data_IF_130257006912
#
_entry.id   IF_130257006912
#
_cell.length_a   1.000
_cell.length_b   1.000
_cell.length_c   1.000
_cell.angle_alpha   90.00
_cell.angle_beta   90.00
_cell.angle_gamma   90.00
#
_symmetry.space_group_name_H-M   'P 1'
#
loop_
_entity.id
_entity.type
_entity.pdbx_description
1 polymer ?
#
# COMPACT_ATOMS: atom_id res chain seq x y z
N UNK A 1 -35.05 -11.84 16.66
CA UNK A 1 -33.70 -11.59 15.99
C UNK A 1 -34.03 -10.81 14.68
N UNK A 2 -33.36 -9.63 14.30
CA UNK A 2 -33.42 -8.78 13.42
C UNK A 2 -33.62 -9.92 12.33
N UNK A 3 -34.33 -9.62 11.14
CA UNK A 3 -34.33 -10.20 9.90
C UNK A 3 -33.00 -10.02 9.38
N UNK A 4 -32.42 -10.82 8.82
CA UNK A 4 -30.88 -11.12 7.76
C UNK A 4 -31.03 -9.48 6.82
N UNK A 5 -31.84 -8.98 6.44
CA UNK A 5 -32.16 -8.19 5.94
C UNK A 5 -32.15 -6.55 6.52
N UNK A 6 -32.55 -6.91 7.34
CA UNK A 6 -32.53 -5.99 8.08
C UNK A 6 -31.30 -5.62 8.32
N UNK A 7 -30.76 -6.45 9.26
CA UNK A 7 -29.04 -6.47 9.28
C UNK A 7 -28.21 -5.78 7.89
N UNK A 8 -28.11 -6.07 6.54
CA UNK A 8 -27.82 -5.80 5.92
C UNK A 8 -27.99 -3.77 5.65
N UNK A 9 -29.21 -3.77 5.59
CA UNK A 9 -29.86 -2.10 5.27
C UNK A 9 -28.85 -1.55 6.30
N UNK A 10 -28.71 -1.80 7.44
CA UNK A 10 -28.52 -1.44 8.85
C UNK A 10 -26.92 -1.27 8.56
N UNK A 11 -26.07 -2.35 8.20
CA UNK A 11 -24.67 -2.76 7.58
C UNK A 11 -24.40 -1.64 6.85
N UNK A 12 -24.92 -1.79 5.60
CA UNK A 12 -24.74 -1.00 4.53
C UNK A 12 -24.88 0.75 4.95
N UNK A 13 -25.97 0.94 5.60
CA UNK A 13 -26.01 2.19 5.62
C UNK A 13 -24.88 3.02 6.44
N UNK A 14 -24.58 2.57 8.09
CA UNK A 14 -23.36 2.57 8.62
C UNK A 14 -21.63 2.28 7.71
N UNK A 15 -21.93 1.25 6.80
CA UNK A 15 -20.70 1.11 6.18
C UNK A 15 -20.76 2.99 4.86
N UNK A 16 -21.89 3.22 4.41
CA UNK A 16 -21.47 4.27 4.01
C UNK A 16 -21.55 5.87 3.99
N UNK A 17 -22.16 5.26 5.84
CA UNK A 17 -21.83 7.14 6.75
C UNK A 17 -20.30 7.25 6.84
N UNK A 18 -19.16 5.77 6.99
CA UNK A 18 -18.35 5.77 7.45
C UNK A 18 -17.10 6.10 5.86
N UNK A 19 -17.90 5.58 4.81
CA UNK A 19 -16.70 5.81 3.65
C UNK A 19 -17.28 7.63 3.17
N UNK A 20 -18.12 7.94 3.22
CA UNK A 20 -18.11 9.59 3.16
C UNK A 20 -17.24 10.35 4.04
N UNK A 21 -17.48 10.03 5.05
CA UNK A 21 -16.35 10.41 5.89
C UNK A 21 -15.14 10.53 5.73
N UNK A 22 -14.44 9.08 5.31
CA UNK A 22 -13.28 8.59 5.09
C UNK A 22 -13.05 9.29 3.01
N UNK A 23 -13.55 9.54 2.50
CA UNK A 23 -13.80 10.39 1.40
C UNK A 23 -13.26 11.58 1.84
N UNK A 24 -13.91 12.27 2.78
CA UNK A 24 -13.67 13.70 3.29
C UNK A 24 -12.04 13.63 3.51
N UNK A 25 -11.43 12.86 4.59
CA UNK A 25 -10.15 12.38 4.77
C UNK A 25 -9.23 12.01 3.58
N UNK A 26 -9.60 11.74 2.43
CA UNK A 26 -8.83 11.73 1.27
C UNK A 26 -8.56 13.15 0.55
N UNK A 27 -10.12 13.37 0.41
CA UNK A 27 -9.66 14.94 -0.10
C UNK A 27 -8.65 16.13 0.80
N UNK A 28 -8.49 15.99 1.48
CA UNK A 28 -7.98 16.95 2.29
C UNK A 28 -6.57 16.31 2.18
N UNK A 29 -5.95 14.45 1.96
CA UNK A 29 -4.84 14.63 1.36
C UNK A 29 -4.53 14.66 0.26
N UNK A 30 -5.24 14.36 -0.03
CA UNK A 30 -5.01 15.29 -1.92
C UNK A 30 -4.62 16.09 -2.11
N UNK A 31 -5.29 17.39 -1.42
CA UNK A 31 -4.57 18.92 -1.66
C UNK A 31 -3.49 18.99 -0.96
N UNK A 32 -3.00 18.00 -0.03
CA UNK A 32 -2.14 18.97 1.37
C UNK A 32 -0.57 17.63 0.40
N UNK A 33 -1.03 16.86 -0.36
CA UNK A 33 -0.28 16.40 -1.14
C UNK A 33 0.52 16.46 -2.39
N UNK A 34 -0.67 17.81 -2.60
CA UNK A 34 -0.77 18.38 -4.13
C UNK A 34 0.14 19.95 -3.33
N UNK A 35 -0.20 20.02 -2.81
CA UNK A 35 0.49 21.58 -2.18
C UNK A 35 1.82 21.29 -2.11
N UNK A 36 1.78 19.67 -0.80
CA UNK A 36 3.66 19.33 -1.02
C UNK A 36 4.46 19.44 -2.08
N UNK A 37 3.67 18.77 -3.25
CA UNK A 37 4.64 18.82 -4.37
C UNK A 37 4.78 20.25 -5.28
N UNK A 38 3.60 20.65 -5.02
CA UNK A 38 4.30 21.87 -5.65
C UNK A 38 5.05 23.11 -5.00
N UNK A 39 5.30 22.91 -3.53
CA UNK A 39 5.93 23.54 -2.58
C UNK A 39 7.57 23.58 -2.96
N UNK A 40 8.18 24.74 -2.88
CA UNK A 40 9.14 25.32 -3.35
C UNK A 40 10.60 24.62 -2.20
N UNK A 41 10.57 23.95 -1.62
CA UNK A 41 11.27 23.34 -0.43
C UNK A 41 11.06 21.71 -0.45
N UNK A 42 10.62 21.28 -1.95
CA UNK A 42 10.26 19.82 -2.21
C UNK A 42 11.56 19.36 -2.95
N UNK A 43 12.36 18.64 -2.33
CA UNK A 43 13.39 18.03 -2.57
C UNK A 43 13.14 16.63 -3.89
N UNK A 44 12.25 16.39 -3.94
CA UNK A 44 12.20 15.17 -5.30
C UNK A 44 12.42 15.79 -6.67
N UNK A 45 12.88 14.49 -7.52
CA UNK A 45 12.92 14.35 -8.77
C UNK A 45 12.11 14.80 -9.38
N UNK A 46 12.07 15.44 -10.61
CA UNK A 46 10.65 16.10 -11.78
C UNK A 46 8.97 14.80 -11.75
N UNK A 47 10.73 14.12 -12.30
CA UNK A 47 9.92 12.43 -12.81
C UNK A 47 8.98 11.91 -11.51
N UNK A 48 9.73 11.49 -10.61
CA UNK A 48 8.76 11.19 -8.96
C UNK A 48 8.11 12.25 -8.73
N UNK A 49 7.65 13.57 -8.62
CA UNK A 49 6.84 14.17 -8.23
C UNK A 49 5.18 14.35 -9.13
N UNK A 50 5.99 14.35 -10.25
CA UNK A 50 5.14 13.65 -11.70
C UNK A 50 4.08 12.82 -11.69
N UNK A 51 4.71 11.16 -11.15
CA UNK A 51 4.17 9.80 -11.07
C UNK A 51 3.32 10.20 -9.65
N UNK A 52 3.67 10.92 -8.35
CA UNK A 52 2.82 10.83 -6.96
C UNK A 52 1.88 11.81 -7.28
N UNK A 53 1.41 12.64 -8.02
CA UNK A 53 0.70 13.93 -8.81
C UNK A 53 -0.36 12.57 -9.26
N UNK A 54 0.20 11.93 -10.69
CA UNK A 54 -0.95 11.29 -11.50
C UNK A 54 -1.29 10.10 -10.68
N UNK A 55 -0.56 9.77 -9.64
CA UNK A 55 -0.77 8.48 -9.15
C UNK A 55 -2.08 8.43 -8.13
N UNK A 56 -2.00 10.38 -7.27
CA UNK A 56 -2.83 10.80 -6.34
C UNK A 56 -4.55 10.83 -6.76
N UNK A 57 -3.84 11.61 -8.05
CA UNK A 57 -5.15 11.89 -8.89
C UNK A 57 -5.82 11.09 -9.29
N UNK A 58 -5.47 9.46 -9.97
CA UNK A 58 -5.96 8.95 -10.24
C UNK A 58 -6.59 8.36 -8.89
N UNK A 59 -6.20 7.93 -8.28
CA UNK A 59 -6.72 7.26 -6.45
C UNK A 59 -7.90 7.86 -6.19
N UNK A 60 -7.95 9.54 -6.46
CA UNK A 60 -8.87 10.69 -5.72
C UNK A 60 -10.37 10.06 -6.73
N UNK A 61 -9.88 10.25 -8.15
CA UNK A 61 -11.14 9.73 -9.10
C UNK A 61 -11.55 8.27 -9.36
N UNK A 62 -10.81 7.27 -8.91
CA UNK A 62 -11.51 5.73 -8.87
C UNK A 62 -12.70 6.24 -7.32
N UNK A 63 -11.55 6.61 -6.10
CA UNK A 63 -12.76 6.64 -5.32
C UNK A 63 -13.75 7.22 -5.38
N UNK A 64 -13.76 8.26 -5.80
CA UNK A 64 -14.87 9.59 -6.57
C UNK A 64 -15.60 8.26 -6.94
N UNK A 65 -15.82 7.93 -7.94
CA UNK A 65 -16.44 6.87 -8.75
C UNK A 65 -17.30 6.54 -7.98
N UNK A 66 -16.47 5.70 -7.01
CA UNK A 66 -17.07 4.59 -6.02
C UNK A 66 -18.25 5.02 -4.97
N UNK A 67 -17.91 6.35 -4.62
CA UNK A 67 -18.89 6.48 -3.85
C UNK A 67 -19.60 7.08 -4.19
N UNK A 68 -19.90 7.73 -5.76
CA UNK A 68 -21.07 8.04 -6.77
C UNK A 68 -21.90 6.93 -6.91
N UNK A 69 -21.38 5.95 -7.39
CA UNK A 69 -21.94 4.55 -7.21
C UNK A 69 -23.17 4.16 -6.37
N UNK A 70 -22.13 4.08 -4.91
CA UNK A 70 -23.06 3.63 -4.18
C UNK A 70 -23.94 4.60 -3.40
N UNK A 71 -23.37 6.12 -3.35
CA UNK A 71 -24.74 6.96 -2.96
C UNK A 71 -26.22 7.21 -3.96
N UNK A 72 -25.53 6.64 -5.43
CA UNK A 72 -26.86 6.90 -6.37
C UNK A 72 -27.65 4.54 -6.62
N UNK A 73 -26.36 4.01 -6.09
CA UNK A 73 -27.45 2.73 -6.00
C UNK A 73 -28.35 3.00 -4.25
N UNK A 74 -28.07 3.33 -3.00
CA UNK A 74 -28.43 3.74 -2.58
C UNK A 74 -30.21 4.44 -2.45
N UNK A 75 -29.93 5.60 -3.03
CA UNK A 75 -31.08 6.41 -3.45
C UNK A 75 -32.13 5.90 -3.78
N UNK A 76 -31.67 5.15 -5.35
CA UNK A 76 -32.21 4.20 -5.98
C UNK A 76 -32.77 3.01 -5.14
N UNK A 77 -32.30 2.25 -4.46
CA UNK A 77 -32.38 1.36 -3.16
C UNK A 77 -33.81 2.00 -2.10
N UNK A 78 -33.69 2.74 -1.59
CA UNK A 78 -34.32 3.33 -0.43
C UNK A 78 -35.25 4.52 -0.84
N UNK A 79 -34.94 5.47 -1.63
CA UNK A 79 -36.10 6.41 -2.54
C UNK A 79 -37.01 5.94 -3.18
N UNK A 80 -36.09 5.55 -4.55
CA UNK A 80 -37.39 5.79 -5.54
C UNK A 80 -37.70 4.19 -5.99
N UNK A 81 -37.54 3.31 -5.47
CA UNK A 81 -37.68 1.87 -5.27
C UNK A 81 -38.43 1.73 -4.24
N UNK A 82 -38.84 2.12 -2.95
CA UNK A 82 -39.84 2.10 -1.56
C UNK A 82 -40.84 1.36 -2.08
N UNK A 83 -41.56 1.97 -2.87
CA UNK A 83 -43.19 2.03 -3.03
C UNK A 83 -43.24 0.66 -4.00
N UNK A 84 -42.28 0.08 -4.83
CA UNK A 84 -42.41 -0.55 -6.43
C UNK A 84 -43.23 -2.38 -5.56
N UNK A 85 -43.39 -2.60 -6.68
CA UNK A 85 -44.14 -4.34 -5.58
C UNK A 85 -43.00 -4.99 -5.24
N UNK A 86 -42.78 -5.55 -4.12
CA UNK A 86 -41.59 -6.06 -2.99
C UNK A 86 -40.70 -5.53 -2.39
N UNK A 87 -41.08 -3.73 -2.67
CA UNK A 87 -39.35 -2.75 -1.91
C UNK A 87 -38.87 -2.89 -1.91
N UNK A 88 -38.07 -2.13 -0.81
CA UNK A 88 -36.53 -2.37 -0.95
C UNK A 88 -35.97 -4.20 -1.24
N UNK A 89 -36.47 -5.08 -0.64
CA UNK A 89 -35.96 -6.79 -0.72
C UNK A 89 -36.01 -7.22 -2.19
N UNK A 90 -37.06 -6.46 -2.69
CA UNK A 90 -36.86 -7.06 -4.18
C UNK A 90 -36.17 -6.30 -4.70
N UNK A 91 -35.66 -5.19 -4.96
CA UNK A 91 -34.65 -4.18 -5.33
C UNK A 91 -33.46 -4.71 -5.10
N UNK A 92 -32.73 -5.07 -3.93
CA UNK A 92 -31.54 -6.28 -3.69
C UNK A 92 -31.62 -7.15 -4.17
N UNK A 93 -32.76 -8.23 -4.45
CA UNK A 93 -32.28 -9.63 -5.18
C UNK A 93 -32.62 -9.38 -6.34
N UNK A 94 -32.59 -8.32 -7.49
CA UNK A 94 -32.75 -7.83 -8.79
C UNK A 94 -31.91 -6.74 -9.51
N UNK A 95 -31.60 -6.14 -8.59
CA UNK A 95 -30.31 -5.14 -8.93
C UNK A 95 -29.01 -5.05 -8.40
N UNK A 96 -28.75 -5.88 -7.90
CA UNK A 96 -27.40 -6.17 -7.68
C UNK A 96 -26.38 -6.08 -8.22
N UNK A 97 -26.52 -7.13 -9.88
CA UNK A 97 -25.48 -7.00 -10.85
C UNK A 97 -25.77 -5.75 -12.26
N UNK A 98 -26.17 -4.58 -11.63
CA UNK A 98 -26.62 -3.93 -12.42
C UNK A 98 -24.97 -2.80 -12.80
N UNK A 99 -25.34 -3.09 -14.05
CA UNK A 99 -23.15 -2.15 -15.20
C UNK A 99 -22.77 -1.40 -13.91
N UNK A 100 -23.40 -0.04 -13.49
CA UNK A 100 -23.01 0.77 -12.92
C UNK A 100 -22.16 0.27 -11.51
N UNK A 101 -22.74 -0.54 -10.80
CA UNK A 101 -22.49 -1.58 -9.74
C UNK A 101 -21.22 -2.41 -10.18
N UNK A 102 -21.05 -2.70 -11.18
CA UNK A 102 -19.65 -3.21 -11.60
C UNK A 102 -18.71 -2.76 -11.95
N UNK A 103 -19.08 -1.25 -12.53
CA UNK A 103 -18.19 -0.21 -12.46
C UNK A 103 -17.80 0.58 -11.17
N UNK A 104 -18.47 0.61 -10.32
CA UNK A 104 -17.92 1.07 -9.07
C UNK A 104 -16.79 -0.06 -8.39
N UNK A 105 -17.68 -1.55 -8.59
CA UNK A 105 -16.71 -3.02 -7.67
C UNK A 105 -15.22 -2.62 -8.62
N UNK A 106 -15.33 -2.14 -10.22
CA UNK A 106 -14.09 -2.35 -10.70
C UNK A 106 -13.31 -1.45 -10.08
N UNK A 107 -13.41 -0.45 -9.32
CA UNK A 107 -13.00 1.16 -8.93
C UNK A 107 -12.04 0.28 -8.12
N UNK A 108 -12.70 -0.49 -6.83
CA UNK A 108 -12.12 -0.63 -5.94
C UNK A 108 -11.24 -1.82 -5.96
N UNK A 109 -11.52 -2.99 -7.08
CA UNK A 109 -10.57 -3.27 -7.18
C UNK A 109 -9.15 -3.14 -7.67
N UNK A 110 -9.37 -1.75 -9.05
CA UNK A 110 -8.10 -1.27 -9.19
C UNK A 110 -7.62 -0.42 -7.97
N UNK A 111 -8.09 0.44 -7.35
CA UNK A 111 -7.77 1.19 -6.27
C UNK A 111 -6.58 0.21 -5.40
N UNK A 112 -6.98 -1.56 -5.13
CA UNK A 112 -6.45 -1.99 -4.44
C UNK A 112 -5.06 -2.60 -5.15
N UNK A 113 -5.36 -2.97 -6.67
CA UNK A 113 -3.96 -3.40 -7.53
C UNK A 113 -3.00 -2.10 -7.07
N UNK A 114 -3.40 -0.89 -7.58
CA UNK A 114 -2.45 0.13 -7.73
C UNK A 114 -2.02 0.49 -6.17
N UNK A 115 -2.40 0.21 -5.25
CA UNK A 115 -1.99 0.29 -4.20
C UNK A 115 -1.03 -0.80 -3.28
N UNK A 116 -1.49 -2.32 -4.06
CA UNK A 116 -0.47 -3.12 -4.02
C UNK A 116 0.95 -3.16 -4.60
N UNK A 117 0.73 -2.55 -6.14
CA UNK A 117 1.94 -2.40 -6.87
C UNK A 117 2.65 -1.31 -6.27
N UNK A 118 2.61 -0.36 -6.34
CA UNK A 118 3.19 0.79 -5.12
C UNK A 118 3.91 0.20 -3.57
N UNK A 119 3.61 -0.79 -3.11
CA UNK A 119 4.22 -1.35 -1.98
C UNK A 119 4.89 -2.13 -2.26
N UNK A 120 5.13 -2.73 -3.52
CA UNK A 120 5.48 -3.93 -4.09
C UNK A 120 6.72 -3.22 -5.04
N UNK A 121 6.63 -2.21 -5.36
CA UNK A 121 7.30 -1.20 -6.05
C UNK A 121 9.01 -0.95 -5.13
N UNK A 122 8.10 -0.66 -3.53
CA UNK A 122 8.99 -0.03 -2.50
C UNK A 122 9.86 -1.31 -1.96
N UNK A 123 9.08 -2.46 -2.22
CA UNK A 123 10.31 -3.67 -1.61
C UNK A 123 11.42 -3.78 -2.55
N UNK A 124 11.19 -3.52 -3.32
CA UNK A 124 12.26 -3.92 -5.05
C UNK A 124 13.13 -2.97 -4.73
N UNK A 125 12.81 -1.84 -4.38
CA UNK A 125 14.03 -0.56 -4.13
C UNK A 125 14.48 -0.85 -3.12
N UNK A 126 14.29 -1.17 -2.17
CA UNK A 126 14.56 -1.26 -0.87
C UNK A 126 15.48 -2.03 -0.70
N UNK A 127 15.21 -3.45 -1.30
CA UNK A 127 16.26 -4.52 -1.27
C UNK A 127 16.82 -5.02 -2.10
N UNK A 128 17.76 -3.44 -2.83
CA UNK A 128 18.39 -3.28 -3.64
C UNK A 128 18.10 -4.15 -5.15
N UNK A 129 16.77 -4.22 -5.85
CA UNK A 129 16.42 -5.34 -6.71
C UNK A 129 16.68 -6.38 -6.69
N UNK A 130 16.95 -7.25 -5.53
CA UNK A 130 17.21 -8.71 -5.52
C UNK A 130 16.01 -9.81 -5.63
N UNK A 131 15.60 -9.64 -6.91
CA UNK A 131 14.60 -10.74 -7.71
C UNK A 131 14.12 -11.94 -6.93
N UNK A 132 14.77 -12.90 -5.91
CA UNK A 132 14.46 -14.01 -5.29
C UNK A 132 13.48 -13.67 -4.12
N UNK A 133 13.44 -12.55 -3.87
CA UNK A 133 12.59 -11.88 -2.75
C UNK A 133 11.21 -11.70 -3.03
N UNK A 134 11.27 -11.39 -4.45
CA UNK A 134 10.48 -10.15 -4.98
C UNK A 134 9.16 -11.38 -6.01
N UNK A 135 9.63 -12.75 -5.92
CA UNK A 135 9.22 -13.25 -7.15
C UNK A 135 7.95 -14.16 -6.33
N UNK A 136 7.65 -14.33 -5.02
CA UNK A 136 6.88 -14.81 -4.27
C UNK A 136 5.96 -14.03 -3.94
N UNK A 137 5.97 -12.35 -3.63
CA UNK A 137 5.07 -11.56 -3.39
C UNK A 137 4.60 -11.16 -4.93
N UNK A 138 4.84 -11.22 -6.04
CA UNK A 138 4.93 -10.20 -7.43
C UNK A 138 3.74 -12.07 -7.91
N UNK A 139 4.45 -13.14 -7.91
CA UNK A 139 3.19 -14.37 -7.85
C UNK A 139 1.94 -14.10 -7.01
N UNK A 140 2.20 -13.80 -6.04
CA UNK A 140 0.79 -13.51 -5.49
C UNK A 140 -0.01 -12.83 -5.82
N UNK A 141 0.52 -11.84 -5.89
CA UNK A 141 -0.01 -10.35 -6.97
C UNK A 141 -0.44 -10.69 -7.90
N UNK A 142 0.06 -11.47 -8.89
CA UNK A 142 -0.88 -12.42 -10.32
C UNK A 142 -2.02 -13.34 -9.95
N UNK A 143 -1.68 -13.81 -8.90
CA UNK A 143 -2.77 -14.69 -8.46
C UNK A 143 -4.02 -14.01 -7.92
N UNK A 144 -3.84 -12.71 -7.01
CA UNK A 144 -4.90 -12.48 -6.55
C UNK A 144 -5.64 -11.54 -7.84
N UNK A 145 -4.63 -11.08 -8.72
CA UNK A 145 -5.30 -10.35 -9.98
C UNK A 145 -5.88 -11.18 -11.06
N UNK A 146 -5.81 -12.52 -10.91
CA UNK A 146 -6.41 -13.72 -11.76
C UNK A 146 -7.69 -13.63 -10.93
N UNK A 147 -7.89 -14.36 -9.37
CA UNK A 147 -9.35 -14.11 -8.85
C UNK A 147 -9.89 -12.90 -8.64
N UNK A 148 -9.36 -11.94 -8.51
CA UNK A 148 -10.25 -10.31 -8.73
C UNK A 148 -10.95 -10.42 -10.38
N UNK A 149 -10.70 -10.81 -11.59
CA UNK A 149 -11.40 -11.00 -12.54
C UNK A 149 -12.32 -11.67 -11.97
N UNK A 150 -11.85 -13.09 -11.99
CA UNK A 150 -13.11 -14.00 -11.95
C UNK A 150 -14.26 -13.63 -10.88
N UNK A 151 -14.39 -13.47 -9.62
CA UNK A 151 -14.77 -12.50 -8.63
C UNK A 151 -15.89 -11.60 -9.48
N UNK A 152 -15.17 -10.92 -10.20
CA UNK A 152 -15.69 -8.94 -11.27
C UNK A 152 -16.71 -10.14 -11.82
N UNK A 153 -16.50 -10.63 -13.16
CA UNK A 153 -17.44 -11.42 -14.02
C UNK A 153 -18.12 -12.17 -13.28
N UNK A 154 -18.48 -13.04 -12.36
CA UNK A 154 -19.31 -13.85 -11.34
C UNK A 154 -20.18 -13.10 -10.73
N UNK A 155 -19.61 -11.78 -10.44
CA UNK A 155 -20.84 -10.60 -9.84
C UNK A 155 -21.76 -9.90 -10.92
N UNK A 156 -21.13 -9.59 -12.05
CA UNK A 156 -21.64 -8.80 -12.78
C UNK A 156 -22.41 -9.43 -13.36
N UNK A 157 -22.59 -10.91 -13.69
CA UNK A 157 -23.64 -11.60 -14.36
C UNK A 157 -25.00 -11.09 -13.97
N UNK A 158 -26.15 -11.39 -14.92
CA UNK A 158 -27.27 -11.32 -14.38
C UNK A 158 -27.63 -12.35 -13.44
N UNK A 159 -28.04 -12.06 -11.84
CA UNK A 159 -28.20 -12.99 -10.40
C UNK A 159 -27.08 -13.35 -10.02
N UNK A 160 -25.98 -12.37 -10.42
CA UNK A 160 -24.92 -12.71 -9.21
C UNK A 160 -24.59 -11.73 -8.19
N UNK A 161 -24.32 -12.11 -6.93
CA UNK A 161 -24.12 -11.52 -6.02
C UNK A 161 -22.29 -11.19 -5.15
N UNK A 162 -21.92 -10.11 -5.55
CA UNK A 162 -20.69 -10.08 -4.62
C UNK A 162 -20.59 -10.33 -3.03
N UNK A 163 -21.32 -10.80 -2.18
CA UNK A 163 -21.26 -11.46 -1.05
C UNK A 163 -22.63 -12.40 -0.96
N UNK A 164 -22.55 -13.15 -2.45
CA UNK A 164 -23.64 -14.27 -2.10
C UNK A 164 -23.36 -15.62 -2.56
N UNK A 165 -23.29 -16.98 -2.57
CA UNK A 165 -23.52 -17.90 -3.72
C UNK A 165 -21.67 -18.03 -4.23
N UNK A 166 -21.66 -18.53 -5.49
CA UNK A 166 -20.05 -18.88 -5.61
C UNK A 166 -19.31 -17.37 -5.95
N UNK A 167 -19.45 -16.50 -5.72
CA UNK A 167 -18.89 -15.25 -6.02
C UNK A 167 -17.75 -15.71 -4.25
N UNK A 168 -18.48 -15.95 -3.34
CA UNK A 168 -17.73 -16.48 -1.78
C UNK A 168 -16.33 -17.11 -2.20
N UNK A 169 -16.73 -18.04 -3.10
CA UNK A 169 -15.21 -19.14 -2.96
C UNK A 169 -14.43 -18.39 -3.52
N UNK A 170 -14.44 -17.40 -4.65
CA UNK A 170 -13.18 -16.76 -5.50
C UNK A 170 -13.04 -15.40 -4.38
N UNK A 171 -13.34 -14.92 -3.88
CA UNK A 171 -13.63 -13.15 -3.25
C UNK A 171 -12.70 -13.96 -1.82
N UNK A 172 -13.24 -15.11 -1.02
CA UNK A 172 -12.34 -15.52 0.08
C UNK A 172 -10.60 -15.46 -0.48
N UNK A 173 -9.90 -16.00 -1.30
CA UNK A 173 -9.06 -16.23 -1.56
C UNK A 173 -8.32 -14.83 -1.81
N UNK A 174 -8.89 -14.24 -2.92
CA UNK A 174 -8.51 -12.82 -3.70
C UNK A 174 -8.27 -12.40 -2.40
N UNK A 175 -8.96 -11.58 -1.29
CA UNK A 175 -9.21 -11.07 -0.24
C UNK A 175 -7.98 -11.51 0.90
N UNK A 176 -7.51 -12.83 0.87
CA UNK A 176 -6.83 -13.33 2.07
C UNK A 176 -5.38 -13.15 1.19
N UNK A 177 -5.44 -13.08 0.26
CA UNK A 177 -4.08 -12.98 -0.63
C UNK A 177 -3.28 -11.41 -0.58
N UNK A 178 -4.07 -10.48 -0.39
CA UNK A 178 -4.06 -9.30 -0.84
C UNK A 178 -3.94 -8.70 0.45
N UNK A 179 -4.75 -9.36 1.57
CA UNK A 179 -4.37 -9.00 2.94
C UNK A 179 -3.14 -9.57 3.19
N UNK A 180 -2.69 -11.12 3.14
CA UNK A 180 -1.95 -11.26 3.99
C UNK A 180 -0.85 -10.40 3.21
N UNK A 181 -0.11 -10.50 1.64
CA UNK A 181 0.55 -9.62 0.94
C UNK A 181 0.80 -8.45 1.08
N UNK A 182 0.11 -8.03 1.76
CA UNK A 182 0.13 -6.63 2.33
C UNK A 182 0.91 -6.54 4.17
N UNK A 183 0.64 -7.17 4.71
CA UNK A 183 1.24 -7.39 5.64
C UNK A 183 2.48 -8.14 5.38
N UNK A 184 2.85 -8.81 4.99
CA UNK A 184 4.45 -9.73 4.45
C UNK A 184 5.10 -8.68 3.97
N UNK A 185 4.51 -7.54 3.31
CA UNK A 185 5.50 -7.03 2.29
C UNK A 185 5.95 -5.85 3.55
N UNK A 186 4.90 -5.28 3.97
CA UNK A 186 4.85 -4.45 4.98
C UNK A 186 6.09 -4.84 6.13
N UNK A 187 6.13 -6.22 6.75
CA UNK A 187 6.65 -6.50 7.76
C UNK A 187 8.33 -6.71 7.13
N UNK A 188 8.50 -7.41 5.96
CA UNK A 188 9.59 -6.86 5.79
C UNK A 188 10.74 -6.10 4.70
N UNK A 189 9.52 -4.97 4.57
CA UNK A 189 10.30 -3.46 4.53
C UNK A 189 10.34 -3.43 6.13
N UNK A 190 9.68 -3.51 7.15
CA UNK A 190 10.34 -3.30 8.61
C UNK A 190 11.26 -3.64 9.02
N UNK A 191 11.20 -5.17 8.55
CA UNK A 191 12.43 -5.85 9.29
C UNK A 191 13.88 -5.23 8.39
N UNK A 192 14.11 -5.34 7.00
CA UNK A 192 14.94 -5.26 6.10
C UNK A 192 15.37 -3.26 6.78
N UNK A 193 14.63 -2.42 6.50
CA UNK A 193 14.86 -1.18 7.65
C UNK A 193 15.47 -0.91 8.92
N UNK A 194 14.93 -1.76 10.09
CA UNK A 194 15.59 -2.41 11.03
C UNK A 194 17.09 -3.21 11.10
N UNK A 195 17.70 -3.24 10.01
CA UNK A 195 18.43 -4.02 9.94
C UNK A 195 19.60 -3.01 9.22
N UNK A 196 19.16 -2.41 8.80
CA UNK A 196 20.27 -1.24 8.13
C UNK A 196 20.11 -0.28 9.42
N UNK A 197 19.55 0.39 10.20
CA UNK A 197 18.85 0.94 11.40
C UNK A 197 20.57 0.84 11.45
N UNK A 198 20.25 -0.30 12.79
CA UNK A 198 21.04 -1.23 13.42
C UNK A 198 22.59 -1.55 12.60
N UNK A 199 23.29 -1.28 11.59
CA UNK A 199 23.82 -1.86 10.93
C UNK A 199 24.82 -0.07 10.69
N UNK A 200 23.62 1.10 10.35
CA UNK A 200 24.04 2.51 10.31
C UNK A 200 24.24 3.03 11.56
N UNK A 201 23.81 2.66 12.86
CA UNK A 201 23.86 2.96 14.06
C UNK A 201 24.95 2.60 15.22
N UNK A 202 25.30 1.39 14.57
CA UNK A 202 26.68 0.72 14.79
C UNK A 202 28.23 2.01 14.09
N UNK A 203 28.08 2.38 12.99
CA UNK A 203 29.20 2.55 12.16
C UNK A 203 29.01 4.49 12.36
N UNK A 204 27.95 4.74 12.27
CA UNK A 204 27.87 6.57 12.28
C UNK A 204 27.28 7.08 13.39
N UNK A 205 26.68 6.19 14.37
CA UNK A 205 26.21 6.91 15.64
C UNK A 205 24.60 6.76 15.52
N UNK A 206 24.07 6.98 16.70
CA UNK A 206 22.26 6.53 16.66
C UNK A 206 21.21 7.45 16.41
N UNK A 207 21.71 8.34 15.57
CA UNK A 207 20.84 9.55 15.34
C UNK A 207 21.08 9.01 13.59
N UNK A 208 21.55 9.12 12.95
CA UNK A 208 21.59 8.30 11.62
C UNK A 208 20.23 7.25 11.72
N UNK A 209 20.34 6.52 12.54
CA UNK A 209 19.22 5.26 12.87
C UNK A 209 17.99 5.63 12.68
N UNK A 210 17.54 6.79 13.93
CA UNK A 210 16.23 7.32 14.03
C UNK A 210 15.71 7.86 12.52
N UNK A 211 16.32 7.79 11.72
CA UNK A 211 15.63 8.26 10.19
C UNK A 211 14.59 6.96 9.79
N UNK A 212 15.44 5.71 9.83
CA UNK A 212 15.36 4.43 9.81
C UNK A 212 14.22 3.81 10.48
N UNK A 213 14.17 3.60 11.72
CA UNK A 213 13.03 3.75 12.74
C UNK A 213 11.67 4.55 12.87
N UNK A 214 11.89 6.05 11.94
CA UNK A 214 11.05 6.71 11.54
C UNK A 214 9.98 6.25 10.49
N UNK A 215 10.69 5.84 8.94
CA UNK A 215 10.16 5.15 7.83
C UNK A 215 9.45 4.04 8.16
N UNK A 216 10.33 3.28 9.53
CA UNK A 216 9.32 1.54 9.66
C UNK A 216 8.10 2.34 10.24
N UNK A 217 8.26 2.91 11.66
CA UNK A 217 7.08 3.49 11.93
C UNK A 217 5.72 3.91 11.25
N UNK A 218 6.00 4.71 10.31
CA UNK A 218 5.24 5.65 9.79
C UNK A 218 3.99 4.41 8.67
N UNK A 219 5.15 3.07 8.43
CA UNK A 219 4.45 2.22 6.99
C UNK A 219 3.88 1.53 7.83
N UNK A 220 4.06 0.82 9.18
CA UNK A 220 3.64 0.36 10.21
C UNK A 220 2.11 1.04 10.35
N UNK A 221 2.13 2.39 11.00
CA UNK A 221 0.88 3.40 11.13
C UNK A 221 -0.16 3.40 9.94
N UNK A 222 0.55 3.48 9.05
CA UNK A 222 -0.62 3.41 7.47
C UNK A 222 -1.10 2.29 7.06
N UNK A 223 -0.24 0.96 7.60
CA UNK A 223 -0.85 0.15 6.82
C UNK A 223 -1.25 -0.79 7.77
N UNK A 224 -1.30 -0.65 9.32
CA UNK A 224 -2.54 -1.36 10.28
C UNK A 224 -3.89 -1.10 10.11
N UNK A 225 -4.36 0.31 9.67
CA UNK A 225 -5.67 0.39 9.76
C UNK A 225 -6.27 -0.69 8.59
N UNK A 226 -5.31 -0.58 7.57
CA UNK A 226 -6.14 -1.22 5.99
C UNK A 226 -6.11 -2.94 6.46
N UNK A 227 -4.86 -3.62 7.97
CA UNK A 227 -5.03 -4.35 7.54
C UNK A 227 -5.94 -5.24 8.34
N UNK A 228 -5.91 -4.31 9.53
CA UNK A 228 -6.95 -4.63 10.99
C UNK A 228 -8.49 -5.01 10.21
N UNK A 229 -8.90 -3.90 9.33
CA UNK A 229 -10.42 -3.53 8.84
C UNK A 229 -10.40 -4.54 7.83
N UNK A 230 -9.03 -5.02 7.04
CA UNK A 230 -9.24 -6.17 6.41
C UNK A 230 -9.54 -7.24 7.00
N UNK A 231 -9.11 -7.97 7.80
CA UNK A 231 -9.42 -9.07 8.75
C UNK A 231 -10.98 -8.81 9.30
N UNK A 232 -11.48 -7.53 9.63
CA UNK A 232 -12.83 -7.87 10.12
C UNK A 232 -13.66 -7.76 9.11
N UNK A 233 -13.67 -7.50 7.96
CA UNK A 233 -13.90 -7.73 6.64
C UNK A 233 -14.36 -9.09 6.08
N UNK A 234 -12.97 -9.70 6.14
CA UNK A 234 -12.48 -10.56 5.76
C UNK A 234 -13.25 -12.37 6.71
N UNK A 235 -13.71 -12.47 7.66
CA UNK A 235 -13.86 -13.27 8.28
C UNK A 235 -15.91 -13.14 8.05
N UNK A 236 -16.66 -12.24 8.18
CA UNK A 236 -17.99 -12.26 8.13
C UNK A 236 -18.10 -12.43 6.55
N UNK A 237 -17.04 -12.41 5.88
CA UNK A 237 -17.23 -12.07 4.31
C UNK A 237 -17.14 -13.67 4.54
N UNK A 238 -15.94 -14.52 4.80
CA UNK A 238 -16.30 -15.78 4.47
C UNK A 238 -17.26 -16.64 4.91
N UNK A 239 -17.74 -16.57 6.22
CA UNK A 239 -18.84 -16.72 6.81
C UNK A 239 -20.47 -16.52 6.10
N UNK A 240 -20.22 -15.99 5.16
CA UNK A 240 -21.54 -14.92 4.23
C UNK A 240 -22.27 -14.34 5.15
N UNK A 241 -21.79 -13.09 6.45
CA UNK A 241 -22.76 -12.82 6.97
C UNK A 241 -23.02 -11.13 6.39
N UNK A 242 -24.45 -10.72 6.06
CA UNK A 242 -24.47 -9.56 5.81
C UNK A 242 -23.97 -8.57 6.44
N UNK A 243 -22.98 -8.59 7.68
CA UNK A 243 -22.05 -7.79 8.13
C UNK A 243 -21.16 -7.30 8.04
N UNK A 244 -20.56 -8.19 6.74
CA UNK A 244 -19.55 -8.11 5.54
C UNK A 244 -19.58 -6.81 5.12
N UNK A 245 -20.75 -5.88 4.73
CA UNK A 245 -21.05 -5.20 3.74
C UNK A 245 -20.24 -3.64 4.51
N UNK A 246 -20.69 -4.02 5.88
CA UNK A 246 -19.97 -2.62 6.44
C UNK A 246 -18.73 -2.40 6.77
N UNK A 247 -17.91 -3.35 6.59
CA UNK A 247 -16.23 -3.71 7.03
C UNK A 247 -15.76 -3.65 5.68
N UNK A 248 -16.59 -3.98 4.42
CA UNK A 248 -15.91 -3.98 3.39
C UNK A 248 -15.85 -2.67 2.55
N UNK A 249 -17.06 -1.93 2.87
CA UNK A 249 -17.25 -0.44 2.31
C UNK A 249 -16.23 0.68 2.59
N UNK A 250 -15.85 0.66 4.16
CA UNK A 250 -14.80 0.73 4.96
C UNK A 250 -13.13 0.44 4.60
N UNK A 251 -13.22 -0.44 4.72
CA UNK A 251 -11.91 -1.55 4.20
C UNK A 251 -11.83 -1.27 2.65
N UNK A 252 -12.42 -0.79 1.57
CA UNK A 252 -12.34 -0.18 0.52
C UNK A 252 -11.89 0.65 0.05
N UNK A 253 -11.83 1.83 1.04
CA UNK A 253 -11.55 3.57 1.12
C UNK A 253 -10.25 3.66 2.09
N UNK A 254 -9.99 2.62 2.95
CA UNK A 254 -8.57 2.24 3.70
C UNK A 254 -7.81 1.98 2.37
N UNK A 255 -8.10 1.01 1.30
CA UNK A 255 -7.15 0.62 0.18
C UNK A 255 -6.16 1.95 -0.53
N UNK A 256 -7.04 2.92 -0.68
CA UNK A 256 -6.90 4.22 -1.23
C UNK A 256 -5.55 5.26 0.14
N UNK A 257 -6.46 5.14 1.36
CA UNK A 257 -5.65 5.93 1.74
C UNK A 257 -4.45 5.65 1.97
N UNK A 258 -4.48 4.09 2.27
CA UNK A 258 -2.92 3.90 2.90
C UNK A 258 -1.97 4.14 1.47
N UNK A 259 -1.88 3.82 0.58
CA UNK A 259 -0.90 4.17 -0.35
C UNK A 259 -0.93 6.04 -0.41
N UNK A 260 -1.94 6.30 -0.29
CA UNK A 260 -2.17 7.89 -0.18
C UNK A 260 -1.35 8.78 1.01
N UNK A 261 -1.40 7.86 2.13
CA UNK A 261 -0.40 8.84 3.36
C UNK A 261 0.87 8.51 3.24
N UNK A 262 1.26 7.47 2.63
CA UNK A 262 2.70 7.38 2.49
C UNK A 262 3.32 8.14 1.40
N UNK A 263 2.63 8.41 0.33
CA UNK A 263 2.88 9.74 -1.06
C UNK A 263 3.11 11.10 -0.10
N UNK A 264 1.93 11.45 1.00
CA UNK A 264 2.07 12.40 1.57
C UNK A 264 3.14 12.69 2.77
N UNK A 265 3.48 11.27 3.15
CA UNK A 265 4.59 11.51 4.28
C UNK A 265 5.33 11.43 3.35
N UNK A 266 6.08 11.07 2.13
CA UNK A 266 7.41 11.54 0.96
C UNK A 266 7.39 12.53 0.71
N UNK A 267 6.42 13.37 0.32
CA UNK A 267 6.05 14.49 -0.50
C UNK A 267 6.93 15.92 0.69
N UNK A 268 5.88 15.45 1.64
CA UNK A 268 6.25 16.56 2.98
C UNK A 268 7.68 16.47 3.56
N UNK A 269 8.61 15.47 2.92
CA UNK A 269 10.32 15.14 3.70
C UNK A 269 10.22 14.55 5.03
N UNK A 270 9.45 14.27 5.45
CA UNK A 270 9.09 13.24 6.36
C UNK A 270 10.07 12.01 6.53
N UNK A 271 9.96 11.58 4.97
CA UNK A 271 10.30 10.34 5.09
C UNK A 271 11.68 9.43 3.53
N UNK A 272 12.35 10.95 3.40
CA UNK A 272 13.14 10.72 2.75
C UNK A 272 14.39 11.32 2.25
N UNK A 273 15.27 11.34 3.41
CA UNK A 273 16.52 11.64 2.95
C UNK A 273 17.02 10.81 2.16
N UNK A 274 18.11 11.31 1.01
CA UNK A 274 18.54 10.60 -0.37
C UNK A 274 19.38 9.57 0.03
N UNK A 275 19.86 9.77 1.21
CA UNK A 275 21.01 9.14 2.19
C UNK A 275 20.50 7.67 2.28
N UNK A 276 19.20 7.54 2.80
CA UNK A 276 18.60 6.13 3.34
C UNK A 276 18.77 5.23 2.25
N UNK A 277 18.28 5.89 0.69
CA UNK A 277 17.84 4.76 -0.35
C UNK A 277 19.37 4.83 -0.84
N UNK A 278 20.35 5.52 -1.21
CA UNK A 278 21.76 5.73 -1.98
C UNK A 278 22.25 4.98 -1.16
N UNK A 279 22.30 4.87 0.75
CA UNK A 279 23.02 3.83 1.78
C UNK A 279 22.42 2.89 1.53
N UNK A 280 21.53 2.67 0.91
CA UNK A 280 20.56 1.15 1.31
C UNK A 280 21.11 0.50 -0.18
N UNK A 281 21.23 0.97 -1.14
CA UNK A 281 21.25 0.89 -2.59
C UNK A 281 22.71 0.25 -2.75
N UNK A 282 23.80 1.03 -2.03
CA UNK A 282 25.32 1.08 -2.10
C UNK A 282 26.27 0.01 -2.00
N UNK A 283 25.14 -1.18 -1.01
CA UNK A 283 25.44 -2.33 -0.91
C UNK A 283 26.72 -2.65 0.03
N UNK A 284 26.79 -1.52 1.04
CA UNK A 284 27.68 -1.45 1.83
C UNK A 284 27.60 -2.68 2.82
N UNK A 285 28.01 -3.95 2.64
CA UNK A 285 27.84 -4.66 3.90
C UNK A 285 28.83 -4.54 4.95
N UNK A 286 28.77 -3.81 5.92
CA UNK A 286 29.81 -3.58 7.04
C UNK A 286 29.90 -5.22 7.51
N UNK A 287 31.17 -5.94 7.16
CA UNK A 287 31.38 -6.78 7.40
C UNK A 287 32.64 -6.59 8.57
N UNK A 288 31.84 -7.11 9.82
CA UNK A 288 32.82 -7.45 11.41
C UNK A 288 33.87 -8.42 11.14
N UNK A 289 35.63 -7.81 11.27
CA UNK A 289 36.41 -8.98 11.35
C UNK A 289 36.20 -9.39 12.63
N UNK A 290 36.30 -10.90 12.98
CA UNK A 290 36.34 -11.03 14.31
C UNK A 290 37.77 -10.36 15.01
N UNK A 291 37.81 -10.42 16.27
CA UNK A 291 38.67 -9.80 17.16
C UNK A 291 40.24 -9.83 16.36
N UNK A 292 41.06 -9.68 15.51
CA UNK A 292 42.27 -9.10 15.58
C UNK A 292 43.46 -7.67 15.70
N UNK A 293 43.51 -7.88 16.19
CA UNK A 293 44.25 -6.35 16.53
C UNK A 293 44.22 -4.90 16.20
N UNK A 294 43.49 -4.73 14.72
CA UNK A 294 43.15 -3.31 14.38
C UNK A 294 41.94 -2.86 14.52
N UNK A 295 41.11 -2.25 15.42
CA UNK A 295 40.20 -1.61 14.95
C UNK A 295 40.04 -0.43 14.20
N UNK A 296 39.69 -0.95 12.90
CA UNK A 296 39.52 0.13 11.74
C UNK A 296 38.07 -0.26 10.91
N UNK A 297 37.50 0.82 10.49
CA UNK A 297 35.99 0.46 9.70
C UNK A 297 36.75 0.55 8.49
N UNK A 298 36.64 -0.74 7.69
CA UNK A 298 37.17 -0.32 6.10
C UNK A 298 36.05 -0.17 5.24
N UNK A 299 35.61 0.93 4.33
CA UNK A 299 34.53 1.10 3.41
C UNK A 299 35.01 0.19 2.67
N UNK A 300 34.19 -0.47 2.14
CA UNK A 300 34.40 -1.37 1.08
C UNK A 300 33.54 -1.16 -0.18
N UNK A 301 33.67 0.40 -1.00
CA UNK A 301 32.41 0.54 -1.87
C UNK A 301 33.16 -0.87 -3.18
N UNK A 302 31.75 -0.82 -3.40
CA UNK A 302 31.98 -2.22 -4.37
C UNK A 302 31.61 -1.50 -5.41
N UNK A 303 32.31 -0.77 -6.84
CA UNK A 303 32.49 -0.88 -8.05
C UNK A 303 31.65 -1.59 -8.75
N UNK A 304 30.58 -1.78 -9.36
CA UNK A 304 30.38 -2.37 -10.17
C UNK A 304 30.17 -1.87 -11.76
N UNK A 305 31.85 -2.17 -12.14
CA UNK A 305 31.88 -1.77 -13.73
C UNK A 305 31.47 -2.64 -14.31
N UNK A 306 30.13 -2.08 -15.12
CA UNK A 306 29.75 -2.74 -16.47
C UNK A 306 29.77 -2.09 -17.47
N UNK A 307 30.96 -2.92 -19.01
CA UNK A 307 31.68 -1.99 -19.35
C UNK A 307 33.21 -2.08 -19.61
N UNK A 308 33.91 -2.88 -20.31
CA UNK A 308 35.38 -2.94 -20.38
C UNK A 308 35.81 -1.85 -21.11
N UNK A 309 36.58 -0.89 -19.96
CA UNK A 309 37.78 0.20 -20.74
C UNK A 309 38.33 -0.06 -19.51
N UNK A 310 39.81 -0.49 -19.19
CA UNK A 310 40.78 -0.41 -18.50
C UNK A 310 41.40 1.24 -18.38
N UNK A 311 41.79 1.93 -18.18
CA UNK A 311 42.78 3.01 -17.70
C UNK A 311 43.21 3.13 -16.46
N UNK A 312 44.52 2.81 -16.05
CA UNK A 312 45.39 3.10 -15.26
C UNK A 312 45.32 2.53 -14.00
N UNK A 313 46.04 1.31 -13.69
CA UNK A 313 46.67 0.94 -12.47
C UNK A 313 46.67 2.33 -11.09
N UNK A 314 46.09 2.66 -10.65
CA UNK A 314 46.70 3.48 -9.65
C UNK A 314 46.74 2.89 -7.92
N UNK A 315 47.43 2.52 -7.45
CA UNK A 315 47.78 1.90 -6.30
C UNK A 315 46.82 2.32 -4.88
N UNK A 316 46.53 1.81 -3.95
CA UNK A 316 45.88 2.48 -2.90
C UNK A 316 46.76 3.14 -2.29
N UNK A 317 46.51 4.05 -2.18
CA UNK A 317 47.34 4.89 -0.94
C UNK A 317 46.90 4.58 0.68
N UNK A 318 48.30 4.28 1.08
CA UNK A 318 48.22 4.20 2.42
C UNK A 318 48.24 5.03 3.32
N UNK A 319 46.56 6.02 3.88
CA UNK A 319 47.13 6.86 4.86
C UNK A 319 47.91 6.33 6.39
N UNK A 320 49.38 6.56 5.92
CA UNK A 320 49.64 6.42 7.43
C UNK A 320 49.66 7.39 8.06
N UNK A 321 48.54 7.66 9.27
CA UNK A 321 48.60 8.94 9.97
C UNK A 321 49.74 8.42 11.59
N UNK A 322 50.97 8.96 10.75
CA UNK A 322 51.93 8.95 12.11
C UNK A 322 52.45 10.88 12.12
N UNK A 323 52.25 11.01 13.97
CA UNK A 323 52.35 12.27 14.38
C UNK A 323 53.52 13.21 14.12
N UNK A 324 53.16 14.42 13.73
CA UNK A 324 53.96 15.07 13.80
C UNK A 324 53.53 16.34 15.17
N UNK A 325 53.85 16.06 16.73
CA UNK A 325 53.99 17.07 17.88
C UNK A 325 54.64 18.52 17.15
N UNK A 326 54.02 19.41 16.39
CA UNK A 326 54.73 21.16 16.70
C UNK A 326 54.60 21.71 17.88
N UNK A 327 55.85 21.98 18.86
CA UNK A 327 55.97 23.26 19.56
C UNK A 327 56.29 24.32 18.76
#
# INVERSE_FOLDING_TARGET
>A
MASELTVFEHSLWIGNYMSGILYGVELVMYFLTMQGLFSKGNHNTPRSRKFFAIFSTVLLLLLTIDIAVNAVWCQLMWINSRDQPGGVPAYIGTQVSVWYQTMGSTTVVMMIFMGDALLLYRLFIIYGSKYWVIAFPILAYLAAFSLAIIELVLAGRPGGNFFGGRTINFGTPYYTITISLNIIVTLLICLRLAKLGKAVSKALGPDSARMYTGVASMLIESAAPYSLVGIMFLIPYAMGSPTAISFGQVWAKLTCLAPQLIVLRVVTGRAWGKDVVTQAQSGVDFRMKPAGRSTGIELQTHTFTHGGTTLGEEAPEKWNSSTKSLA
#
